data_IF_863352648220
#
_entry.id   IF_863352648220
#
_cell.length_a   1.000
_cell.length_b   1.000
_cell.length_c   1.000
_cell.angle_alpha   90.00
_cell.angle_beta   90.00
_cell.angle_gamma   90.00
#
_symmetry.space_group_name_H-M   'P 1'
#
loop_
_entity.id
_entity.type
_entity.pdbx_description
1 polymer ?
#
# COMPACT_ATOMS: atom_id res chain seq x y z
N UNK A 1 14.83 -28.72 -2.58
CA UNK A 1 13.83 -28.21 -2.04
C UNK A 1 12.30 -28.03 -2.08
N UNK A 2 11.49 -27.99 -1.08
CA UNK A 2 10.00 -28.10 -1.34
C UNK A 2 8.86 -27.37 -1.01
N UNK A 3 8.51 -26.77 -2.26
CA UNK A 3 7.44 -25.71 -2.23
C UNK A 3 6.20 -26.47 -1.86
N UNK A 4 5.89 -25.63 -0.72
CA UNK A 4 4.59 -25.57 -0.41
C UNK A 4 3.68 -24.58 -1.00
N UNK A 5 2.32 -24.99 -1.33
CA UNK A 5 1.27 -24.26 -2.28
C UNK A 5 -0.02 -24.78 -1.93
N UNK A 6 -0.84 -23.90 -1.43
CA UNK A 6 -2.10 -24.34 -1.00
C UNK A 6 -2.04 -25.67 -0.73
N UNK A 7 -2.65 -26.69 -0.93
CA UNK A 7 -2.69 -28.19 -0.71
C UNK A 7 -1.68 -28.88 -1.24
N UNK A 8 -1.08 -28.55 -1.97
CA UNK A 8 -0.08 -29.13 -2.63
C UNK A 8 1.64 -29.13 -2.13
N UNK A 9 2.44 -30.04 -2.16
CA UNK A 9 4.06 -30.30 -1.69
C UNK A 9 4.21 -30.48 -2.88
N UNK A 10 5.41 -29.54 -3.45
CA UNK A 10 5.96 -29.81 -4.75
C UNK A 10 7.83 -29.75 -4.48
N UNK A 11 8.54 -31.25 -4.92
CA UNK A 11 10.13 -30.81 -4.93
C UNK A 11 10.36 -30.71 -5.89
N UNK A 12 11.33 -29.50 -5.90
CA UNK A 12 12.85 -28.70 -6.66
C UNK A 12 14.04 -29.59 -6.44
N UNK A 13 14.91 -29.71 -7.17
CA UNK A 13 16.55 -30.06 -6.71
C UNK A 13 16.90 -28.44 -6.99
N UNK A 14 17.68 -28.16 -5.90
CA UNK A 14 18.21 -26.74 -5.70
C UNK A 14 19.22 -26.83 -7.06
N UNK A 15 18.72 -26.31 -8.32
CA UNK A 15 19.23 -25.78 -9.18
C UNK A 15 18.63 -24.84 -9.91
N UNK A 16 19.57 -23.99 -10.82
CA UNK A 16 19.53 -22.52 -11.39
C UNK A 16 18.38 -22.94 -12.53
N UNK A 17 18.61 -23.90 -12.83
CA UNK A 17 17.48 -24.29 -14.31
C UNK A 17 16.40 -24.60 -14.24
N UNK A 18 16.19 -25.00 -12.50
CA UNK A 18 14.53 -24.86 -12.24
C UNK A 18 13.73 -23.36 -11.42
N UNK A 19 14.55 -22.51 -11.39
CA UNK A 19 13.94 -21.56 -10.85
C UNK A 19 12.35 -21.03 -11.73
N UNK A 20 12.87 -20.85 -13.30
CA UNK A 20 11.79 -20.77 -14.21
C UNK A 20 10.89 -21.34 -14.17
N UNK A 21 11.10 -22.67 -14.25
CA UNK A 21 10.08 -23.59 -13.72
C UNK A 21 8.84 -23.81 -12.61
N UNK A 22 9.23 -23.10 -11.40
CA UNK A 22 9.06 -23.33 -10.45
C UNK A 22 8.00 -21.72 -10.06
N UNK A 23 8.15 -20.83 -10.44
CA UNK A 23 7.92 -19.01 -10.61
C UNK A 23 6.81 -19.75 -11.06
N UNK A 24 7.05 -19.97 -12.91
CA UNK A 24 5.86 -20.60 -13.75
C UNK A 24 4.89 -21.55 -12.84
N UNK A 25 5.02 -22.50 -12.23
CA UNK A 25 4.20 -23.08 -11.62
C UNK A 25 3.38 -22.43 -10.46
N UNK A 26 4.41 -21.34 -9.89
CA UNK A 26 3.54 -21.13 -8.59
C UNK A 26 2.07 -19.35 -9.71
N UNK A 27 2.92 -19.45 -10.36
CA UNK A 27 1.99 -17.57 -11.53
C UNK A 27 0.61 -18.93 -11.88
N UNK A 28 0.66 -19.56 -12.25
CA UNK A 28 -0.20 -20.65 -13.30
C UNK A 28 -1.18 -21.13 -11.63
N UNK A 29 -0.43 -21.80 -10.66
CA UNK A 29 -1.46 -22.32 -9.62
C UNK A 29 -1.94 -21.09 -9.19
N UNK A 30 -1.30 -19.49 -8.91
CA UNK A 30 -2.34 -19.04 -8.09
C UNK A 30 -2.91 -18.16 -9.24
N UNK A 31 -3.03 -17.91 -10.88
CA UNK A 31 -3.66 -17.62 -11.62
C UNK A 31 -5.27 -18.75 -11.85
N UNK A 32 -4.86 -19.95 -11.60
CA UNK A 32 -6.45 -20.72 -11.72
C UNK A 32 -6.76 -20.63 -10.58
N UNK A 33 -6.21 -20.67 -9.40
CA UNK A 33 -7.50 -20.50 -7.68
C UNK A 33 -7.95 -19.08 -7.57
N UNK A 34 -8.34 -18.09 -8.54
CA UNK A 34 -8.47 -16.82 -7.74
C UNK A 34 -7.56 -16.08 -6.97
N UNK A 35 -6.56 -16.08 -6.26
CA UNK A 35 -5.93 -15.92 -5.59
C UNK A 35 -4.74 -14.78 -6.09
N UNK A 36 -4.57 -14.15 -5.07
CA UNK A 36 -3.46 -12.73 -5.51
C UNK A 36 -1.87 -14.00 -4.68
N UNK A 37 -1.18 -13.73 -5.55
CA UNK A 37 0.65 -14.01 -4.74
C UNK A 37 0.84 -12.83 -3.83
N UNK A 38 0.81 -13.02 -2.62
CA UNK A 38 1.23 -11.99 -1.33
C UNK A 38 2.75 -11.97 -1.29
N UNK A 39 3.34 -13.19 -0.90
CA UNK A 39 4.84 -13.40 -0.59
C UNK A 39 5.25 -14.39 -0.64
N UNK A 40 5.98 -14.90 -0.39
CA UNK A 40 7.28 -16.25 -0.37
C UNK A 40 8.19 -15.96 1.18
N UNK A 41 7.60 -17.40 2.26
CA UNK A 41 8.13 -17.59 2.87
C UNK A 41 9.51 -18.20 2.47
N UNK A 42 10.75 -17.63 2.74
CA UNK A 42 11.98 -18.87 2.21
C UNK A 42 12.41 -18.95 3.13
N UNK A 43 12.61 -20.39 3.94
CA UNK A 43 13.37 -20.95 5.25
C UNK A 43 13.01 -19.91 6.49
N UNK A 44 11.77 -19.37 6.71
CA UNK A 44 11.03 -18.74 7.62
C UNK A 44 11.36 -17.11 7.38
N UNK A 45 12.01 -16.88 6.63
CA UNK A 45 11.92 -15.37 5.99
C UNK A 45 10.96 -15.14 4.87
N UNK A 46 10.53 -13.87 5.67
CA UNK A 46 9.06 -13.39 4.34
C UNK A 46 10.23 -12.75 2.80
N UNK A 47 9.69 -12.88 1.81
CA UNK A 47 10.26 -12.22 0.37
C UNK A 47 8.94 -11.89 -0.41
N UNK A 48 8.77 -10.24 -0.08
CA UNK A 48 7.75 -10.02 -0.78
C UNK A 48 8.19 -9.49 -2.51
N UNK A 49 9.37 -9.29 -2.64
CA UNK A 49 9.32 -9.40 -4.04
C UNK A 49 10.61 -9.50 -4.78
N UNK A 50 11.66 -9.31 -6.21
CA UNK A 50 12.63 -9.97 -6.31
C UNK A 50 13.15 -11.53 -5.93
N UNK A 51 12.12 -12.19 -6.90
CA UNK A 51 11.66 -13.51 -6.27
C UNK A 51 12.95 -14.06 -6.49
N UNK A 52 13.14 -14.20 -8.44
CA UNK A 52 14.02 -14.49 -9.05
C UNK A 52 15.92 -14.24 -8.41
N UNK A 53 16.08 -12.80 -8.20
CA UNK A 53 16.94 -12.63 -7.76
C UNK A 53 17.53 -13.20 -6.63
N UNK A 54 16.86 -13.75 -5.69
CA UNK A 54 16.72 -14.24 -4.67
C UNK A 54 16.93 -15.43 -4.26
N UNK A 55 16.09 -16.63 -5.72
CA UNK A 55 16.60 -17.72 -5.22
C UNK A 55 17.54 -17.93 -6.54
N UNK A 56 18.37 -17.08 -7.60
CA UNK A 56 19.44 -17.12 -8.41
C UNK A 56 20.62 -17.21 -6.88
N UNK A 57 20.71 -16.21 -6.09
CA UNK A 57 21.31 -15.78 -5.41
C UNK A 57 21.61 -17.11 -3.89
N UNK A 58 20.46 -17.92 -3.79
CA UNK A 58 20.37 -18.61 -2.61
C UNK A 58 20.04 -20.25 -2.49
N UNK A 59 19.75 -20.09 -3.94
CA UNK A 59 19.50 -21.58 -4.74
C UNK A 59 19.52 -22.90 -4.07
N UNK A 60 21.06 -22.67 -3.66
CA UNK A 60 21.56 -24.35 -3.47
C UNK A 60 21.42 -24.12 -2.27
N UNK A 61 21.20 -23.47 -0.93
CA UNK A 61 20.51 -23.88 0.58
C UNK A 61 19.21 -23.99 0.78
N UNK A 62 18.69 -23.39 0.04
CA UNK A 62 16.73 -23.31 0.28
C UNK A 62 16.62 -25.04 0.19
N UNK A 63 16.02 -24.58 2.28
CA UNK A 63 15.00 -25.96 2.13
C UNK A 63 13.76 -26.18 1.63
N UNK A 64 12.88 -25.02 2.58
CA UNK A 64 11.51 -24.97 2.46
C UNK A 64 11.24 -23.46 1.80
N UNK A 65 10.15 -23.62 0.54
CA UNK A 65 9.36 -22.17 0.14
C UNK A 65 8.06 -22.31 0.37
N UNK A 66 7.54 -21.50 0.97
CA UNK A 66 5.62 -21.41 1.29
C UNK A 66 5.47 -19.98 0.63
N UNK A 67 4.27 -20.51 -0.08
CA UNK A 67 3.83 -19.89 -1.34
C UNK A 67 2.37 -18.99 -0.41
N UNK A 68 2.58 -17.56 0.30
CA UNK A 68 1.38 -17.07 0.66
C UNK A 68 0.78 -16.59 -0.33
N UNK A 69 -0.72 -16.84 -0.43
CA UNK A 69 -1.62 -16.17 -1.50
C UNK A 69 -2.80 -16.05 -0.85
N UNK A 70 -3.20 -14.31 -1.00
CA UNK A 70 -4.45 -13.80 -0.71
C UNK A 70 -5.63 -14.00 -1.42
N UNK A 71 -6.87 -14.02 -0.79
CA UNK A 71 -7.98 -13.07 -1.41
C UNK A 71 -7.79 -12.08 -1.89
N UNK A 72 -8.41 -10.88 -2.99
CA UNK A 72 -8.57 -9.66 -3.20
C UNK A 72 -9.12 -9.18 -2.18
N UNK A 73 -10.65 -9.77 -1.21
CA UNK A 73 -10.73 -8.99 0.06
C UNK A 73 -9.62 -9.13 1.21
N UNK A 74 -9.12 -9.83 1.27
CA UNK A 74 -7.92 -9.84 2.34
C UNK A 74 -6.70 -8.56 1.90
N UNK A 75 -6.45 -8.87 0.93
CA UNK A 75 -5.49 -7.70 0.18
C UNK A 75 -6.03 -6.43 0.24
N UNK A 76 -7.37 -6.06 -0.58
CA UNK A 76 -7.47 -4.94 -0.29
C UNK A 76 -8.06 -4.28 1.32
N UNK A 77 -8.37 -5.26 2.54
CA UNK A 77 -8.42 -5.21 3.77
C UNK A 77 -7.02 -4.65 4.21
N UNK A 78 -5.78 -5.25 3.97
CA UNK A 78 -4.82 -5.13 4.63
C UNK A 78 -4.36 -3.31 3.36
N UNK A 79 -4.78 -3.22 2.54
CA UNK A 79 -4.36 -1.90 1.89
C UNK A 79 -4.59 -1.01 2.74
N UNK A 80 -6.70 -0.80 3.11
CA UNK A 80 -7.89 -0.03 3.87
C UNK A 80 -6.53 -0.19 5.34
N UNK A 81 -6.35 -1.03 6.15
CA UNK A 81 -5.72 -1.04 6.99
C UNK A 81 -3.99 -0.21 7.14
N UNK A 82 -3.14 -0.19 6.29
CA UNK A 82 -2.19 0.44 5.80
C UNK A 82 -2.66 1.69 5.69
N UNK A 83 -3.07 2.25 4.94
CA UNK A 83 -3.68 3.56 4.83
C UNK A 83 -3.95 4.06 6.03
N UNK A 84 -5.01 3.56 6.62
CA UNK A 84 -5.18 4.28 7.87
C UNK A 84 -3.80 4.18 8.94
N UNK A 85 -3.44 3.41 8.83
CA UNK A 85 -1.34 3.52 9.96
C UNK A 85 -0.48 4.41 9.22
N UNK A 86 -0.65 4.62 7.76
CA UNK A 86 0.18 5.73 7.37
C UNK A 86 -0.51 6.84 7.58
N UNK A 87 -2.18 7.43 7.87
CA UNK A 87 -2.62 8.60 8.01
C UNK A 87 -2.28 9.07 9.88
N UNK A 88 -2.37 7.89 10.41
CA UNK A 88 -2.27 7.94 11.90
C UNK A 88 -0.89 8.58 11.99
N UNK A 89 -0.06 7.82 11.66
CA UNK A 89 1.53 8.67 11.70
C UNK A 89 1.72 9.78 10.78
N UNK A 90 1.27 9.71 9.83
CA UNK A 90 1.88 11.37 9.03
C UNK A 90 1.11 12.47 9.67
N UNK A 91 -0.59 12.51 10.06
CA UNK A 91 -0.90 13.71 10.22
C UNK A 91 -0.02 14.73 11.42
N UNK A 92 1.01 14.10 12.34
CA UNK A 92 1.45 15.10 13.10
C UNK A 92 2.71 15.61 12.83
N UNK A 93 3.22 14.70 11.69
CA UNK A 93 3.92 15.05 10.62
C UNK A 93 3.86 16.24 9.79
N UNK A 94 2.88 16.39 9.16
CA UNK A 94 2.33 16.89 8.57
C UNK A 94 2.19 18.71 9.01
N UNK A 95 1.36 18.98 10.34
CA UNK A 95 1.60 19.96 11.50
C UNK A 95 2.90 20.14 11.96
N UNK A 96 3.92 19.21 12.07
CA UNK A 96 5.28 19.92 11.95
C UNK A 96 5.82 20.39 10.85
N UNK A 97 5.14 19.91 9.91
CA UNK A 97 6.10 20.65 8.41
C UNK A 97 5.71 21.83 7.90
N UNK A 98 4.18 22.11 8.39
CA UNK A 98 3.41 23.35 7.71
C UNK A 98 4.13 24.51 8.74
N UNK A 99 4.50 24.16 10.30
CA UNK A 99 5.39 25.35 11.09
C UNK A 99 6.81 25.37 10.34
N UNK A 100 7.43 24.24 9.41
CA UNK A 100 8.54 24.90 8.77
C UNK A 100 8.62 25.88 7.83
N UNK A 101 7.30 25.42 7.28
CA UNK A 101 7.18 26.36 6.25
C UNK A 101 6.61 27.34 6.51
N UNK A 102 5.91 27.98 7.32
CA UNK A 102 5.77 29.05 7.90
C UNK A 102 7.13 30.06 8.31
N UNK A 103 8.07 29.23 8.47
CA UNK A 103 9.39 29.59 9.05
C UNK A 103 10.37 30.54 8.02
N UNK A 104 11.19 28.81 7.60
CA UNK A 104 12.00 28.96 6.66
C UNK A 104 12.51 27.04 6.27
N UNK A 105 12.07 26.48 5.50
CA UNK A 105 11.95 25.35 5.25
C UNK A 105 13.33 25.27 5.02
N UNK A 106 14.17 23.98 5.15
CA UNK A 106 15.52 23.72 4.60
C UNK A 106 15.10 22.83 4.01
N UNK A 107 16.38 21.81 3.67
CA UNK A 107 16.59 20.40 2.76
C UNK A 107 15.85 19.22 2.73
N UNK A 108 15.75 19.13 4.42
CA UNK A 108 14.79 18.45 4.87
C UNK A 108 13.55 18.15 4.74
N UNK A 109 12.77 19.68 4.89
CA UNK A 109 11.53 20.00 5.07
C UNK A 109 11.25 19.51 3.63
N UNK A 110 11.74 20.02 2.67
CA UNK A 110 11.17 19.85 1.27
C UNK A 110 11.00 18.10 0.85
N UNK A 111 12.37 17.57 1.03
CA UNK A 111 12.25 15.91 1.30
C UNK A 111 11.04 15.69 1.88
N UNK A 112 10.56 15.78 3.49
CA UNK A 112 9.60 15.43 3.65
C UNK A 112 7.92 15.71 2.76
N UNK A 113 8.18 17.09 2.51
CA UNK A 113 7.13 17.08 1.42
C UNK A 113 7.09 16.22 0.47
N UNK A 114 8.27 16.20 -0.37
CA UNK A 114 8.16 14.88 -1.55
C UNK A 114 7.83 13.46 -1.28
N UNK A 115 7.81 13.24 -0.05
CA UNK A 115 7.54 11.58 0.86
C UNK A 115 5.97 11.86 0.85
N UNK A 116 5.78 12.82 1.62
CA UNK A 116 4.26 13.10 1.72
C UNK A 116 3.49 13.23 0.51
N UNK A 117 3.70 13.67 -0.58
CA UNK A 117 3.07 13.45 -2.13
C UNK A 117 3.30 12.18 -2.72
N UNK A 118 4.16 11.37 -2.07
CA UNK A 118 4.40 10.23 -2.49
C UNK A 118 3.51 9.18 -1.63
N UNK A 119 3.17 9.41 -1.17
CA UNK A 119 1.91 8.80 0.08
C UNK A 119 0.75 9.07 -0.42
N UNK A 120 0.44 10.50 -0.95
CA UNK A 120 -0.46 10.90 -1.48
C UNK A 120 -1.04 9.89 -2.50
N UNK A 121 -0.22 9.85 -3.57
CA UNK A 121 -0.24 8.82 -5.01
C UNK A 121 -0.40 7.42 -4.11
N UNK A 122 -0.14 6.73 -3.41
CA UNK A 122 -0.04 5.65 -3.07
C UNK A 122 -1.47 5.32 -2.28
N UNK A 123 -2.16 6.44 -1.17
CA UNK A 123 -3.52 6.18 -0.87
C UNK A 123 -4.51 6.72 -2.30
N UNK A 124 -4.18 6.94 -3.16
CA UNK A 124 -5.30 7.52 -4.56
C UNK A 124 -5.23 6.10 -5.03
N UNK A 125 -3.82 5.39 -5.69
CA UNK A 125 -3.27 4.03 -6.03
C UNK A 125 -4.16 2.96 -5.40
N UNK A 126 -4.10 2.87 -3.80
CA UNK A 126 -4.48 2.12 -3.13
C UNK A 126 -6.34 1.74 -3.37
N UNK A 127 -6.70 3.14 -3.33
CA UNK A 127 -8.50 3.18 -3.36
C UNK A 127 -8.57 2.73 -4.48
N UNK A 128 -7.91 3.17 -5.57
CA UNK A 128 -8.25 3.01 -7.24
C UNK A 128 -8.10 1.31 -7.55
N UNK A 129 -7.42 0.91 -7.27
CA UNK A 129 -6.75 -0.73 -6.87
C UNK A 129 -8.79 -1.36 -6.33
N UNK A 130 -8.64 -0.96 -5.38
CA UNK A 130 -9.98 -1.53 -5.00
C UNK A 130 -11.55 -1.01 -5.65
N UNK A 131 -11.71 0.25 -5.08
CA UNK A 131 -13.01 0.68 -5.98
C UNK A 131 -12.89 0.22 -7.83
N UNK A 132 -12.38 0.06 -8.27
CA UNK A 132 -12.13 -0.47 -9.60
C UNK A 132 -12.25 -1.87 -9.99
N UNK A 133 -12.16 -2.56 -8.89
CA UNK A 133 -12.45 -3.86 -8.64
C UNK A 133 -13.92 -4.40 -8.89
N UNK A 134 -14.07 -5.58 -10.01
CA UNK A 134 -15.56 -5.98 -10.47
C UNK A 134 -15.97 -6.17 -9.16
N UNK A 135 -15.47 -7.14 -8.16
CA UNK A 135 -15.67 -7.68 -7.11
C UNK A 135 -15.83 -6.85 -5.68
N UNK A 136 -15.85 -5.85 -6.12
CA UNK A 136 -15.93 -4.65 -4.43
C UNK A 136 -17.35 -5.12 -3.44
N UNK A 137 -17.90 -5.31 -4.22
CA UNK A 137 -19.04 -5.74 -2.95
C UNK A 137 -18.92 -7.10 -1.97
N UNK A 138 -17.46 -7.74 -2.82
CA UNK A 138 -17.04 -8.78 -1.59
C UNK A 138 -15.60 -8.16 -0.65
N UNK A 139 -15.61 -7.02 -1.17
CA UNK A 139 -14.47 -6.42 -0.35
C UNK A 139 -14.85 -5.45 0.53
N UNK A 140 -15.78 -4.87 0.48
CA UNK A 140 -16.47 -3.27 1.10
C UNK A 140 -18.20 -3.91 1.93
N UNK A 141 -17.82 -4.11 2.95
CA UNK A 141 -19.10 -4.22 3.56
C UNK A 141 -20.26 -3.27 3.46
N UNK A 142 -19.77 -2.10 3.38
CA UNK A 142 -21.10 -0.84 2.92
C UNK A 142 -20.40 -0.26 2.32
N UNK A 143 -20.92 0.00 1.02
CA UNK A 143 -20.82 0.68 0.15
C UNK A 143 -21.40 2.09 0.11
N UNK A 144 -21.95 2.47 1.03
CA UNK A 144 -22.25 3.69 1.20
C UNK A 144 -21.33 4.47 2.26
N UNK A 145 -20.64 3.32 3.55
CA UNK A 145 -19.50 4.01 3.60
C UNK A 145 -17.86 4.16 2.71
N UNK A 146 -18.14 3.47 2.23
CA UNK A 146 -17.37 3.44 0.98
C UNK A 146 -16.99 4.89 0.05
N UNK A 147 -18.35 4.77 -0.25
CA UNK A 147 -18.45 5.84 -1.56
C UNK A 147 -18.28 7.20 -0.16
N UNK A 148 -18.16 7.45 0.91
CA UNK A 148 -17.71 8.91 1.83
C UNK A 148 -16.90 8.75 1.92
N UNK A 149 -15.89 7.48 2.31
CA UNK A 149 -14.35 7.81 1.86
C UNK A 149 -13.78 8.20 0.44
N UNK A 150 -14.57 7.44 -0.20
CA UNK A 150 -14.31 7.80 -1.67
C UNK A 150 -14.47 9.54 -2.50
N UNK A 151 -15.39 10.00 -1.63
CA UNK A 151 -15.15 11.86 -1.57
C UNK A 151 -14.01 11.61 -1.29
N UNK A 152 -13.57 11.81 0.43
CA UNK A 152 -12.33 12.45 0.56
C UNK A 152 -10.99 12.28 -0.53
N UNK A 153 -11.05 10.60 -1.09
CA UNK A 153 -9.56 10.19 -1.93
C UNK A 153 -10.01 11.59 -3.15
N UNK A 154 -11.20 11.72 -3.75
CA UNK A 154 -11.55 12.83 -4.97
C UNK A 154 -11.17 14.31 -4.20
N UNK A 155 -11.35 14.86 -3.09
CA UNK A 155 -11.22 16.17 -2.29
C UNK A 155 -9.58 15.89 -2.46
N UNK A 156 -9.10 14.83 -2.01
CA UNK A 156 -7.44 14.58 -1.66
C UNK A 156 -7.02 14.78 -3.23
N UNK A 157 -7.43 14.29 -4.41
CA UNK A 157 -6.77 14.65 -5.70
C UNK A 157 -6.71 15.81 -6.32
N UNK A 158 -8.40 16.67 -6.15
CA UNK A 158 -8.18 18.11 -6.45
C UNK A 158 -7.56 18.82 -5.90
N UNK A 159 -7.38 18.63 -4.59
CA UNK A 159 -6.19 19.75 -3.57
C UNK A 159 -4.73 19.34 -4.38
N UNK A 160 -4.86 17.79 -4.97
CA UNK A 160 -2.84 18.11 -5.04
C UNK A 160 -3.08 18.60 -6.77
N UNK A 161 -3.67 18.92 -7.32
CA UNK A 161 -3.98 20.05 -8.77
C UNK A 161 -3.53 20.80 -8.15
N UNK A 162 -4.05 21.90 -7.41
CA UNK A 162 -4.09 23.01 -6.86
C UNK A 162 -2.74 22.98 -6.14
N UNK A 163 -2.48 22.55 -5.28
CA UNK A 163 -1.05 22.21 -4.51
C UNK A 163 0.05 22.04 -5.63
N UNK A 164 0.15 21.70 -6.58
CA UNK A 164 1.24 22.23 -8.00
C UNK A 164 1.37 23.17 -8.57
N UNK A 165 0.26 24.14 -8.30
CA UNK A 165 0.11 25.42 -8.52
C UNK A 165 1.30 26.33 -7.97
N UNK A 166 0.38 25.60 -6.58
CA UNK A 166 1.60 26.49 -5.63
C UNK A 166 2.84 26.49 -5.47
N UNK A 167 2.97 25.17 -5.32
CA UNK A 167 4.22 24.75 -5.55
C UNK A 167 5.32 25.38 -6.12
N UNK A 168 4.73 25.74 -7.64
CA UNK A 168 5.53 26.55 -8.59
C UNK A 168 6.00 28.14 -8.27
N UNK A 169 4.97 28.41 -7.75
CA UNK A 169 4.85 30.03 -7.53
C UNK A 169 6.02 30.09 -6.32
N UNK A 170 6.21 29.20 -5.16
CA UNK A 170 6.57 28.57 -4.17
C UNK A 170 6.48 29.73 -2.66
N UNK A 171 4.89 29.85 -2.81
CA UNK A 171 4.56 30.90 -2.15
C UNK A 171 4.52 29.72 -0.79
N UNK A 172 5.39 29.83 0.37
CA UNK A 172 5.82 29.27 1.57
C UNK A 172 4.30 29.14 2.30
N UNK A 173 4.00 30.29 2.42
CA UNK A 173 2.85 30.70 3.52
C UNK A 173 1.91 29.65 2.59
N UNK A 174 1.39 29.57 1.99
CA UNK A 174 0.33 28.81 1.22
C UNK A 174 0.54 27.54 1.07
N UNK A 175 1.49 27.27 1.08
CA UNK A 175 2.09 25.80 1.44
C UNK A 175 2.00 25.40 2.86
N UNK A 176 2.36 25.88 3.74
CA UNK A 176 1.93 25.86 5.24
C UNK A 176 0.51 25.37 5.60
N UNK A 177 -0.45 26.20 4.63
CA UNK A 177 -1.81 26.54 4.78
C UNK A 177 -2.59 25.62 4.47
N UNK A 178 -1.98 25.09 3.11
CA UNK A 178 -2.30 23.76 2.45
C UNK A 178 -2.54 22.45 3.80
N UNK A 179 -1.44 22.16 3.99
CA UNK A 179 -0.44 21.14 4.94
C UNK A 179 -1.80 21.23 5.95
N UNK A 180 -1.72 22.26 6.71
CA UNK A 180 -2.68 22.59 7.91
C UNK A 180 -3.88 22.23 7.91
N UNK A 181 -4.49 23.13 6.84
CA UNK A 181 -5.99 23.57 6.98
C UNK A 181 -6.69 22.89 6.07
N UNK A 182 -5.92 22.03 5.22
CA UNK A 182 -6.09 20.93 4.18
C UNK A 182 -6.34 19.89 4.10
N UNK A 183 -4.71 19.32 3.88
CA UNK A 183 -4.48 18.32 3.84
C UNK A 183 -4.93 17.47 5.08
N UNK A 184 -4.49 18.00 6.22
CA UNK A 184 -4.84 17.45 7.66
C UNK A 184 -6.48 16.82 8.03
N UNK A 185 -7.05 18.08 7.48
CA UNK A 185 -8.68 17.66 8.18
C UNK A 185 -9.00 16.54 6.78
N UNK A 186 -9.05 16.47 5.72
CA UNK A 186 -8.82 15.42 4.67
C UNK A 186 -8.61 13.87 5.18
N UNK A 187 -7.62 14.23 5.90
CA UNK A 187 -6.70 12.85 6.38
C UNK A 187 -7.69 12.31 7.74
N UNK A 188 -8.00 13.01 8.06
CA UNK A 188 -8.68 12.89 9.91
C UNK A 188 -9.88 12.25 8.91
N UNK A 189 -10.76 13.16 8.45
CA UNK A 189 -12.01 12.27 7.92
C UNK A 189 -11.78 10.96 7.16
N UNK A 190 -11.02 10.70 6.35
CA UNK A 190 -10.65 9.45 6.02
C UNK A 190 -10.04 8.25 6.93
N UNK A 191 -9.52 8.75 8.25
CA UNK A 191 -9.13 7.78 8.62
C UNK A 191 -10.39 7.04 9.68
N UNK A 192 -11.57 8.04 9.94
CA UNK A 192 -12.87 8.07 10.26
C UNK A 192 -13.44 7.63 9.70
N UNK A 193 -13.97 7.92 8.21
CA UNK A 193 -14.66 6.98 7.47
C UNK A 193 -13.75 5.52 7.69
N UNK A 194 -12.73 5.16 6.89
CA UNK A 194 -12.30 3.70 6.94
C UNK A 194 -12.21 2.92 7.84
N UNK A 195 -11.94 3.38 9.52
CA UNK A 195 -13.12 3.01 11.01
C UNK A 195 -13.68 2.09 10.81
N UNK A 196 -15.08 3.37 10.28
CA UNK A 196 -16.22 2.92 10.00
C UNK A 196 -16.74 1.56 9.12
N UNK A 197 -15.61 1.10 7.64
CA UNK A 197 -15.70 0.05 7.12
C UNK A 197 -14.55 -1.26 7.40
N UNK A 198 -13.71 -1.22 8.17
CA UNK A 198 -13.08 -2.29 9.31
C UNK A 198 -14.33 -2.30 10.17
N UNK A 199 -14.86 -1.88 10.70
CA UNK A 199 -15.57 -1.72 12.05
C UNK A 199 -14.28 -1.42 13.14
N UNK A 200 -14.52 -0.79 14.21
CA UNK A 200 -13.58 -0.40 14.81
C UNK A 200 -12.66 -1.08 15.34
N UNK A 201 -11.74 -0.55 15.55
CA UNK A 201 -10.56 -1.95 15.88
C UNK A 201 -10.50 -2.05 17.36
N UNK A 202 -11.08 -3.28 17.44
CA UNK A 202 -10.92 -3.54 18.94
C UNK A 202 -9.53 -3.53 19.52
N UNK A 203 -9.76 -2.47 20.59
CA UNK A 203 -8.23 -2.27 21.35
C UNK A 203 -7.87 -3.89 21.83
#
# INVERSE_FOLDING_TARGET
MKLHMLDQVIEYENKEDNIDSMLDKINQTISNSGLILSHLIVDGYELYGNFYGYFLDNIRYIEKVEVVAKTIAETSQEIILSTMDYIERVCPQIEMLSNEFYKTPNEDSWGNLINLIEGFNWIIDGFTSIDSNPQLKNIVKSYEQWNLYAQDVYSLKELMEEFEEILRDTDLVSIADILSYEIVPIFEDMKEKLGKIIGERVE
#
